data_IF_620200384334
#
_entry.id   IF_620200384334
#
_cell.length_a   1.000
_cell.length_b   1.000
_cell.length_c   1.000
_cell.angle_alpha   90.00
_cell.angle_beta   90.00
_cell.angle_gamma   90.00
#
_symmetry.space_group_name_H-M   'P 1'
#
loop_
_entity.id
_entity.type
_entity.pdbx_description
1 polymer ?
#
# COMPACT_ATOMS: atom_id res chain seq x y z
N UNK A 1 -22.52 18.12 5.14
CA UNK A 1 -20.80 18.41 5.91
C UNK A 1 -20.15 17.49 5.92
N UNK A 2 -20.31 16.31 5.60
CA UNK A 2 -19.58 14.68 6.15
C UNK A 2 -18.61 14.63 5.10
N UNK A 3 -18.58 14.91 3.72
CA UNK A 3 -17.70 14.54 2.59
C UNK A 3 -16.18 15.50 2.79
N UNK A 4 -16.54 16.58 3.59
CA UNK A 4 -14.92 17.17 3.97
C UNK A 4 -14.00 16.64 5.02
N UNK A 5 -14.71 15.64 6.07
CA UNK A 5 -13.75 14.63 7.07
C UNK A 5 -13.02 13.81 6.33
N UNK A 6 -13.17 13.08 5.25
CA UNK A 6 -12.98 11.63 4.69
C UNK A 6 -11.98 12.16 3.83
N UNK A 7 -12.16 13.29 2.70
CA UNK A 7 -11.34 13.71 2.13
C UNK A 7 -9.85 14.33 2.96
N UNK A 8 -9.95 14.99 3.88
CA UNK A 8 -9.43 15.45 4.80
C UNK A 8 -7.72 13.85 5.47
N UNK A 9 -8.91 12.93 5.61
CA UNK A 9 -8.06 11.95 6.65
C UNK A 9 -7.13 11.25 5.24
N UNK A 10 -7.71 11.25 4.07
CA UNK A 10 -6.35 10.32 3.34
C UNK A 10 -6.59 10.96 1.99
N UNK A 11 -5.14 12.05 1.80
CA UNK A 11 -5.31 12.77 0.63
C UNK A 11 -5.48 11.77 -0.78
N UNK A 12 -6.18 12.19 -1.74
CA UNK A 12 -6.26 11.73 -2.88
C UNK A 12 -4.63 10.96 -3.73
N UNK A 13 -3.37 11.14 -3.67
CA UNK A 13 -2.86 10.89 -3.80
C UNK A 13 -2.06 9.72 -2.93
N UNK A 14 -2.57 9.51 -1.96
CA UNK A 14 -2.36 8.32 -1.24
C UNK A 14 -3.19 7.37 -1.51
N UNK A 15 -4.69 7.54 -1.61
CA UNK A 15 -5.59 6.68 -2.27
C UNK A 15 -5.04 6.05 -3.74
N UNK A 16 -4.79 6.64 -4.73
CA UNK A 16 -3.98 6.89 -5.86
C UNK A 16 -2.63 5.65 -6.21
N UNK A 17 -2.07 6.21 -4.90
CA UNK A 17 -0.51 5.30 -4.13
C UNK A 17 -1.34 3.87 -3.75
N UNK A 18 -2.14 3.51 -2.91
CA UNK A 18 -2.46 2.61 -2.38
C UNK A 18 -3.03 1.32 -3.68
N UNK A 19 -3.77 1.88 -4.45
CA UNK A 19 -4.65 1.31 -5.59
C UNK A 19 -3.58 0.82 -6.71
N UNK A 20 -2.59 1.94 -6.77
CA UNK A 20 -1.69 1.33 -7.90
C UNK A 20 -0.63 0.30 -6.97
N UNK A 21 -0.19 0.81 -6.30
CA UNK A 21 0.92 -0.38 -5.31
C UNK A 21 0.06 -1.83 -5.44
N UNK A 22 -1.44 -2.11 -5.19
CA UNK A 22 -2.12 -3.35 -4.98
C UNK A 22 -2.18 -3.77 -6.88
N UNK A 23 -2.16 -2.91 -7.46
CA UNK A 23 -1.93 -3.53 -8.73
C UNK A 23 -0.62 -4.02 -9.15
N UNK A 24 0.39 -3.24 -8.66
CA UNK A 24 1.65 -3.73 -8.88
C UNK A 24 1.93 -5.08 -8.11
N UNK A 25 1.53 -5.32 -6.69
CA UNK A 25 1.34 -6.52 -5.98
C UNK A 25 0.90 -8.04 -7.01
N UNK A 26 -0.68 -7.47 -7.74
CA UNK A 26 -1.04 -8.80 -8.57
C UNK A 26 -0.38 -8.73 -9.33
N UNK A 27 0.49 -7.78 -10.01
CA UNK A 27 1.12 -8.17 -11.59
C UNK A 27 2.04 -8.90 -11.46
N UNK A 28 2.79 -9.28 -9.96
CA UNK A 28 3.96 -9.57 -9.61
C UNK A 28 3.42 -10.85 -9.12
N UNK A 29 2.22 -11.26 -8.35
CA UNK A 29 2.21 -12.45 -8.34
C UNK A 29 1.77 -13.34 -9.22
N UNK A 30 1.32 -12.36 -10.12
CA UNK A 30 1.24 -13.17 -11.75
C UNK A 30 2.33 -13.74 -12.30
N UNK A 31 3.48 -12.75 -11.94
CA UNK A 31 4.51 -12.69 -12.93
C UNK A 31 5.30 -13.91 -12.27
N UNK A 32 5.20 -14.18 -10.89
CA UNK A 32 5.32 -15.31 -9.79
C UNK A 32 5.06 -16.53 -10.42
N UNK A 33 3.71 -16.84 -10.81
CA UNK A 33 3.03 -17.86 -10.71
C UNK A 33 3.65 -18.35 -12.15
N UNK A 34 3.64 -17.62 -13.27
CA UNK A 34 4.00 -17.84 -14.62
C UNK A 34 5.56 -18.09 -14.81
N UNK A 35 6.29 -17.69 -13.64
CA UNK A 35 7.98 -18.41 -13.41
C UNK A 35 7.25 -19.85 -12.82
N UNK A 36 6.77 -19.85 -11.79
CA UNK A 36 6.69 -20.99 -11.53
C UNK A 36 6.31 -22.70 -12.18
N UNK A 37 5.38 -21.80 -13.08
CA UNK A 37 4.61 -22.80 -14.38
C UNK A 37 5.62 -23.27 -15.32
N UNK A 38 6.80 -22.74 -15.31
CA UNK A 38 7.45 -22.73 -16.53
C UNK A 38 6.98 -22.26 -17.67
N UNK A 39 5.60 -21.48 -18.09
CA UNK A 39 5.42 -20.55 -19.11
C UNK A 39 6.30 -19.40 -19.17
N UNK A 40 7.01 -18.59 -18.08
CA UNK A 40 7.92 -18.07 -18.77
C UNK A 40 9.41 -17.73 -17.62
N UNK A 41 10.84 -18.14 -18.18
CA UNK A 41 11.67 -18.00 -17.48
C UNK A 41 12.38 -16.87 -17.18
N UNK A 42 12.03 -16.04 -16.70
CA UNK A 42 12.74 -14.77 -16.38
C UNK A 42 14.24 -14.91 -15.66
N UNK A 43 15.67 -14.24 -15.88
CA UNK A 43 16.75 -14.32 -15.71
C UNK A 43 16.45 -13.71 -13.64
N UNK A 44 17.55 -14.81 -13.01
CA UNK A 44 17.31 -14.42 -11.70
C UNK A 44 17.40 -13.00 -11.22
N UNK A 45 17.91 -12.33 -11.73
CA UNK A 45 18.51 -10.76 -11.59
C UNK A 45 17.87 -10.07 -11.52
N UNK A 46 16.47 -10.25 -12.73
CA UNK A 46 15.30 -9.81 -12.88
C UNK A 46 14.48 -9.86 -11.93
N UNK A 47 13.87 -11.48 -11.48
CA UNK A 47 13.19 -11.79 -10.42
C UNK A 47 13.82 -11.17 -8.77
N UNK A 48 14.92 -10.87 -8.99
CA UNK A 48 15.33 -10.62 -7.33
C UNK A 48 14.94 -8.84 -7.28
N UNK A 49 15.23 -8.01 -8.43
CA UNK A 49 15.15 -6.73 -8.38
C UNK A 49 13.51 -6.84 -8.34
N UNK A 50 12.74 -7.36 -8.91
CA UNK A 50 11.03 -6.80 -8.71
C UNK A 50 10.66 -7.12 -7.49
N UNK A 51 11.26 -8.21 -6.45
CA UNK A 51 11.18 -8.65 -5.24
C UNK A 51 11.19 -7.60 -4.58
N UNK A 52 12.75 -6.80 -4.77
CA UNK A 52 13.15 -5.53 -4.15
C UNK A 52 11.95 -4.20 -4.51
N UNK A 53 11.59 -3.97 -5.31
CA UNK A 53 10.79 -2.87 -5.43
C UNK A 53 9.06 -3.55 -5.11
N UNK A 54 8.82 -4.58 -4.95
CA UNK A 54 7.83 -4.66 -4.04
C UNK A 54 7.42 -4.78 -2.68
N UNK A 55 8.87 -5.19 -2.18
CA UNK A 55 9.11 -4.94 -0.31
C UNK A 55 9.14 -3.48 -0.78
N UNK A 56 10.06 -2.77 -0.60
CA UNK A 56 9.94 -1.22 -0.77
C UNK A 56 8.49 -0.44 -1.02
N UNK A 57 7.64 -1.28 -1.97
CA UNK A 57 6.09 -0.70 -2.12
C UNK A 57 5.40 -0.92 -1.00
N UNK A 58 5.26 -2.07 -0.39
CA UNK A 58 4.96 -3.00 1.18
C UNK A 58 5.58 -1.80 2.31
N UNK A 59 7.15 -1.57 2.19
CA UNK A 59 7.04 -0.93 3.58
C UNK A 59 6.38 0.46 3.15
N UNK A 60 6.23 1.09 2.36
CA UNK A 60 6.10 2.28 1.81
C UNK A 60 3.87 2.47 2.35
N UNK A 61 3.28 1.45 2.01
CA UNK A 61 1.57 1.27 2.31
C UNK A 61 1.55 0.80 4.01
N UNK A 62 2.66 0.22 4.75
CA UNK A 62 2.78 -0.31 5.91
C UNK A 62 3.18 0.99 6.49
N UNK A 63 4.31 2.16 6.17
CA UNK A 63 4.26 3.46 6.78
C UNK A 63 3.17 4.48 6.52
N UNK A 64 2.11 4.29 5.45
CA UNK A 64 1.21 5.55 4.69
C UNK A 64 0.28 4.76 6.17
N UNK A 65 -0.01 3.63 5.84
CA UNK A 65 -1.42 3.00 6.85
C UNK A 65 -0.76 3.24 8.61
N UNK A 66 0.54 3.37 9.24
CA UNK A 66 0.88 3.73 10.15
C UNK A 66 0.68 5.03 10.58
N UNK A 67 0.76 5.92 9.96
CA UNK A 67 0.37 7.48 9.73
C UNK A 67 -1.16 7.50 9.92
N UNK A 68 -1.34 6.58 8.71
CA UNK A 68 -3.34 7.09 9.30
C UNK A 68 -3.69 6.32 10.34
N UNK A 69 -3.29 5.37 10.86
CA UNK A 69 -3.81 5.28 11.69
C UNK A 69 -3.35 5.83 13.90
N UNK A 70 -2.10 6.11 13.32
CA UNK A 70 -1.87 7.38 14.64
C UNK A 70 -2.59 8.89 14.73
N UNK A 71 -3.14 8.64 13.51
CA UNK A 71 -3.83 9.95 13.15
C UNK A 71 -5.23 9.98 13.74
N UNK A 72 -5.70 8.29 13.62
CA UNK A 72 -7.01 8.36 13.77
C UNK A 72 -7.04 7.76 15.27
N UNK A 73 -6.28 7.86 16.09
CA UNK A 73 -6.30 7.49 17.50
C UNK A 73 -5.60 8.60 18.13
N UNK A 74 -5.50 9.87 17.65
CA UNK A 74 -5.79 10.98 18.21
C UNK A 74 -6.42 11.51 18.03
N UNK A 75 -7.53 11.42 17.02
CA UNK A 75 -8.59 12.10 16.72
C UNK A 75 -9.63 11.36 18.16
N UNK A 76 -9.49 9.74 18.04
CA UNK A 76 -10.35 9.25 19.29
C UNK A 76 -9.87 9.71 20.91
N UNK A 77 -8.87 10.10 21.04
CA UNK A 77 -8.22 10.43 22.37
C UNK A 77 -9.17 11.78 22.32
N UNK A 78 -8.92 12.76 21.55
CA UNK A 78 -9.91 14.01 21.69
C UNK A 78 -10.82 14.18 21.80
N UNK A 79 -11.80 13.06 21.00
CA UNK A 79 -13.30 13.04 21.51
C UNK A 79 -13.80 12.20 22.56
N UNK A 80 -13.26 11.46 23.59
CA UNK A 80 -12.89 10.80 25.07
C UNK A 80 -12.61 11.64 25.85
N UNK A 81 -11.36 12.60 25.71
CA UNK A 81 -11.84 13.96 26.49
C UNK A 81 -12.46 15.14 26.26
N UNK A 82 -13.61 15.32 25.26
CA UNK A 82 -14.81 16.55 25.61
C UNK A 82 -15.91 16.13 26.02
N UNK A 83 -16.01 14.97 25.96
CA UNK A 83 -17.49 13.92 26.31
C UNK A 83 -17.07 13.41 28.27
#
# INVERSE_FOLDING_TARGET
METKTMTQVLPENKKKFLIISNYIIVITVVLDLMHLTNIYTFPLQQFALFNMIILVVALRNYNIKREINEKLKAIRKNDKEEN
#
